data_IF_481229926544
#
_entry.id   IF_481229926544
#
_cell.length_a   1.000
_cell.length_b   1.000
_cell.length_c   1.000
_cell.angle_alpha   90.00
_cell.angle_beta   90.00
_cell.angle_gamma   90.00
#
_symmetry.space_group_name_H-M   'P 1'
#
loop_
_entity.id
_entity.type
_entity.pdbx_description
1 polymer ?
#
# COMPACT_ATOMS: atom_id res chain seq x y z
N UNK A 1 1.46 -21.84 -4.97
CA UNK A 1 1.90 -20.57 -5.30
C UNK A 1 1.04 -19.82 -4.36
N UNK A 2 1.70 -18.68 -3.23
CA UNK A 2 1.20 -17.75 -2.56
C UNK A 2 0.21 -16.88 -2.92
N UNK A 3 -1.18 -17.14 -3.62
CA UNK A 3 -1.67 -16.26 -4.13
C UNK A 3 -1.79 -14.69 -3.00
N UNK A 4 -0.75 -14.06 -2.94
CA UNK A 4 -0.81 -12.87 -2.56
C UNK A 4 -1.18 -11.55 -3.09
N UNK A 5 -1.85 -10.64 -2.86
CA UNK A 5 -2.33 -9.39 -3.55
C UNK A 5 -0.95 -8.60 -3.89
N UNK A 6 -1.00 -7.49 -5.13
CA UNK A 6 -0.26 -6.13 -5.46
C UNK A 6 -0.74 -5.49 -4.91
N UNK A 7 -0.07 -4.66 -3.80
CA UNK A 7 -0.98 -3.50 -3.26
C UNK A 7 0.38 -2.40 -3.40
N UNK A 8 0.15 -1.39 -4.07
CA UNK A 8 1.54 -0.55 -4.24
C UNK A 8 0.46 0.96 -3.21
N UNK A 9 1.23 1.44 -2.68
CA UNK A 9 0.98 2.56 -1.81
C UNK A 9 1.90 3.49 -2.97
N UNK A 10 0.93 5.03 -2.74
CA UNK A 10 1.52 6.01 -3.86
C UNK A 10 1.56 7.33 -2.72
N UNK A 11 2.69 7.67 -2.18
CA UNK A 11 2.31 9.05 -1.31
C UNK A 11 3.06 10.15 -1.64
N UNK A 12 2.43 11.53 -1.39
CA UNK A 12 2.73 12.81 -1.60
C UNK A 12 3.31 13.54 -0.61
N UNK A 13 4.50 13.43 -1.43
CA UNK A 13 5.14 14.11 -0.63
C UNK A 13 5.80 15.97 -1.05
N UNK A 14 4.58 16.44 -1.41
CA UNK A 14 4.70 18.09 -1.68
C UNK A 14 4.79 18.84 -0.93
N UNK A 15 5.11 20.09 -0.63
CA UNK A 15 5.50 21.03 -0.07
C UNK A 15 3.89 21.44 0.96
N UNK A 16 2.67 20.90 0.62
CA UNK A 16 1.08 21.12 0.86
C UNK A 16 1.09 20.24 2.29
N UNK A 17 1.54 18.83 2.30
CA UNK A 17 1.88 18.05 3.26
C UNK A 17 2.55 18.27 4.32
N UNK A 18 3.18 19.63 4.34
CA UNK A 18 3.67 20.08 5.85
C UNK A 18 2.51 20.81 6.21
N UNK A 19 1.58 20.83 6.18
CA UNK A 19 0.10 21.57 6.80
C UNK A 19 0.26 20.82 7.91
N UNK A 20 0.42 21.54 9.64
CA UNK A 20 0.04 20.34 10.81
C UNK A 20 -1.22 20.76 11.19
N UNK A 21 -2.26 19.80 10.29
CA UNK A 21 -4.09 20.18 10.83
C UNK A 21 -4.39 19.04 11.27
N UNK A 22 -3.55 17.94 11.92
CA UNK A 22 -3.67 16.76 12.49
C UNK A 22 -3.34 16.51 13.73
N UNK A 23 -4.31 15.64 14.21
CA UNK A 23 -3.71 15.46 15.75
C UNK A 23 -3.66 14.02 15.87
N UNK A 24 -2.28 13.49 16.78
CA UNK A 24 -2.09 11.86 17.27
C UNK A 24 -1.83 12.45 18.52
N UNK A 25 -1.78 11.54 19.29
CA UNK A 25 -1.66 11.64 20.56
C UNK A 25 -1.66 12.58 21.20
N UNK A 26 -2.30 13.98 21.36
CA UNK A 26 -2.45 14.64 21.66
C UNK A 26 -1.54 15.97 21.08
N UNK A 27 -0.57 15.67 20.02
CA UNK A 27 0.17 16.48 19.88
C UNK A 27 -0.09 16.70 18.03
N UNK A 28 0.20 17.68 17.68
CA UNK A 28 -0.23 18.83 16.56
C UNK A 28 0.70 18.07 15.44
N UNK A 29 0.57 17.01 14.64
CA UNK A 29 1.55 16.57 13.32
C UNK A 29 0.96 17.23 12.22
N UNK A 30 1.98 17.52 11.08
CA UNK A 30 1.84 17.55 9.78
C UNK A 30 1.13 16.17 9.16
N UNK A 31 0.41 16.19 7.42
CA UNK A 31 0.08 15.42 7.01
C UNK A 31 0.59 14.40 6.70
N UNK A 32 1.74 14.33 6.54
CA UNK A 32 2.27 13.79 5.81
C UNK A 32 3.37 12.11 7.05
N UNK A 33 3.02 12.85 8.40
CA UNK A 33 3.32 12.56 9.63
C UNK A 33 2.10 11.45 9.98
N UNK A 34 0.99 12.16 9.93
CA UNK A 34 0.15 11.35 10.25
C UNK A 34 -0.32 10.08 9.11
N UNK A 35 -0.05 10.63 7.69
CA UNK A 35 -0.32 9.33 6.93
C UNK A 35 1.04 8.45 7.14
N UNK A 36 2.34 8.83 7.67
CA UNK A 36 3.01 7.36 7.70
C UNK A 36 2.52 6.42 9.79
N UNK A 37 2.46 7.35 10.20
CA UNK A 37 1.47 6.53 11.48
C UNK A 37 0.83 5.55 10.68
N UNK A 38 -0.71 5.80 10.30
CA UNK A 38 -1.47 4.77 10.01
C UNK A 38 -1.19 3.81 8.99
N UNK A 39 -0.87 4.54 8.08
CA UNK A 39 0.33 3.61 6.73
C UNK A 39 1.11 2.38 7.54
N UNK A 40 1.85 2.72 8.48
CA UNK A 40 2.32 1.53 9.11
C UNK A 40 1.37 0.72 9.91
N UNK A 41 0.59 1.07 10.53
CA UNK A 41 -0.57 -0.05 10.72
C UNK A 41 -0.84 -0.64 9.69
N UNK A 42 -1.25 -0.43 8.74
CA UNK A 42 -1.86 -0.93 7.75
C UNK A 42 -0.75 -2.02 7.25
N UNK A 43 -0.05 -1.90 6.81
CA UNK A 43 1.60 -2.42 5.81
C UNK A 43 1.96 -3.03 7.24
N UNK A 44 1.59 -3.09 8.28
CA UNK A 44 2.30 -4.48 9.41
C UNK A 44 0.98 -5.57 9.50
N UNK A 45 -0.38 -5.05 8.77
CA UNK A 45 -1.71 -6.53 9.22
C UNK A 45 -1.17 -6.70 7.67
N UNK A 46 -0.72 -6.44 6.96
CA UNK A 46 -0.82 -6.85 5.27
C UNK A 46 0.23 -8.25 5.34
N UNK A 47 0.38 -9.12 6.21
CA UNK A 47 0.87 -10.63 5.99
C UNK A 47 0.47 -11.53 4.50
N UNK A 48 0.86 -11.94 3.79
CA UNK A 48 0.85 -12.20 2.73
C UNK A 48 0.77 -11.46 1.31
N UNK A 49 0.53 -10.54 1.62
CA UNK A 49 0.20 -9.24 0.45
C UNK A 49 2.06 -9.12 -0.12
N UNK A 50 1.84 -8.77 -1.56
CA UNK A 50 3.14 -8.33 -1.67
C UNK A 50 2.80 -6.66 -1.45
N UNK A 51 3.94 -5.65 -1.18
CA UNK A 51 3.78 -4.33 -0.78
C UNK A 51 4.42 -3.60 -1.82
N UNK A 52 4.32 -2.51 -2.09
CA UNK A 52 5.50 -1.52 -2.47
C UNK A 52 5.28 -0.21 -2.69
N UNK A 53 5.93 0.88 -3.16
CA UNK A 53 5.86 1.99 -2.18
C UNK A 53 6.82 3.22 -3.73
N UNK A 54 5.35 3.78 -3.74
CA UNK A 54 6.10 5.10 -4.46
C UNK A 54 5.82 6.54 -3.41
N UNK A 55 7.40 6.88 -4.02
CA UNK A 55 6.77 8.30 -3.19
C UNK A 55 6.51 9.56 -4.51
N UNK A 56 5.95 10.51 -4.77
CA UNK A 56 5.77 11.24 -5.81
C UNK A 56 5.56 12.90 -4.69
N UNK A 57 5.66 14.11 -5.69
CA UNK A 57 5.78 15.10 -5.40
C UNK A 57 6.13 15.70 -6.86
N UNK A 58 7.02 16.84 -7.26
CA UNK A 58 7.38 17.28 -8.81
C UNK A 58 7.53 15.95 -10.11
N UNK A 59 8.03 14.89 -9.48
CA UNK A 59 8.31 13.48 -9.67
C UNK A 59 7.85 12.63 -9.32
N UNK A 60 7.89 11.39 -9.85
CA UNK A 60 7.03 9.96 -9.01
C UNK A 60 8.61 8.97 -8.78
N UNK A 61 8.68 8.40 -7.90
CA UNK A 61 9.90 7.66 -7.89
C UNK A 61 9.46 6.09 -7.14
N UNK A 62 10.40 4.87 -7.48
CA UNK A 62 9.53 3.63 -6.85
C UNK A 62 10.44 3.95 -5.80
N UNK A 63 10.23 3.83 -4.74
CA UNK A 63 11.11 3.85 -3.63
C UNK A 63 10.88 2.21 -2.78
N UNK A 64 10.31 1.26 -3.36
CA UNK A 64 10.38 0.25 -2.77
C UNK A 64 9.64 -0.86 -4.01
N UNK A 65 10.25 -1.53 -4.59
CA UNK A 65 9.58 -2.59 -5.55
C UNK A 65 8.67 -3.64 -4.78
N UNK A 66 7.87 -4.17 -5.41
CA UNK A 66 7.14 -5.18 -4.94
C UNK A 66 7.94 -6.25 -4.10
N UNK A 67 7.30 -6.32 -2.78
CA UNK A 67 7.85 -7.37 -2.19
C UNK A 67 6.93 -7.85 -0.55
N UNK A 68 7.21 -8.66 0.06
CA UNK A 68 7.01 -9.39 1.11
C UNK A 68 7.56 -8.66 2.53
N UNK A 69 8.64 -8.40 2.04
CA UNK A 69 9.16 -7.57 3.19
C UNK A 69 8.36 -5.92 3.75
N UNK A 70 6.91 -5.95 4.34
CA UNK A 70 6.49 -4.87 4.73
C UNK A 70 7.60 -4.18 5.37
N UNK A 71 7.87 -4.90 6.60
CA UNK A 71 9.18 -4.21 7.40
C UNK A 71 10.07 -3.22 6.40
N UNK A 72 10.96 -3.69 5.77
CA UNK A 72 11.56 -2.99 4.57
C UNK A 72 10.62 -1.65 4.27
N UNK A 73 9.42 -2.11 3.39
CA UNK A 73 8.90 -0.73 3.11
C UNK A 73 8.12 0.19 3.80
N UNK A 74 7.84 0.19 5.33
CA UNK A 74 7.73 0.12 6.49
C UNK A 74 8.33 1.85 6.62
N UNK A 75 10.13 0.96 6.66
CA UNK A 75 11.22 2.05 7.28
C UNK A 75 11.51 2.74 5.92
N UNK A 76 11.32 2.53 4.51
CA UNK A 76 11.58 3.68 3.35
C UNK A 76 10.70 4.68 3.67
N UNK A 77 9.20 3.97 4.31
CA UNK A 77 8.12 5.20 4.43
C UNK A 77 8.74 6.12 5.34
N UNK A 78 9.08 5.48 6.44
CA UNK A 78 9.28 6.81 7.64
C UNK A 78 10.56 7.38 7.22
N UNK A 79 11.71 7.17 6.74
CA UNK A 79 12.65 7.48 6.04
C UNK A 79 11.79 8.92 4.95
N UNK A 80 11.24 8.90 4.38
CA UNK A 80 10.68 9.40 3.18
C UNK A 80 10.59 11.20 4.46
N UNK A 81 10.78 12.18 3.44
CA UNK A 81 10.88 13.77 3.82
C UNK A 81 10.13 14.45 2.82
N UNK A 82 8.99 15.50 3.15
CA UNK A 82 8.60 16.36 2.13
C UNK A 82 9.74 16.88 1.59
N UNK A 83 8.83 17.49 0.59
CA UNK A 83 10.13 17.82 -0.29
C UNK A 83 11.60 17.11 -1.40
N UNK A 84 11.65 15.66 -0.70
CA UNK A 84 12.05 15.10 -1.41
C UNK A 84 11.76 14.86 -3.03
N UNK A 85 10.94 14.12 -3.18
CA UNK A 85 10.03 14.03 -4.72
C UNK A 85 9.99 15.69 -5.30
N UNK A 86 10.60 16.44 -4.84
CA UNK A 86 10.16 17.92 -5.56
C UNK A 86 8.59 18.55 -4.66
N UNK A 87 8.44 20.07 -4.65
CA UNK A 87 7.46 21.12 -3.80
C UNK A 87 6.01 20.58 -4.61
N UNK A 88 6.06 20.33 -5.72
CA UNK A 88 4.52 20.42 -6.75
C UNK A 88 3.89 18.85 -6.35
N UNK A 89 3.28 18.51 -6.85
CA UNK A 89 2.17 17.53 -7.07
C UNK A 89 2.05 16.61 -8.59
N UNK A 90 2.37 15.47 -8.51
CA UNK A 90 2.26 14.62 -10.14
C UNK A 90 1.53 13.37 -9.92
N UNK A 91 0.07 13.27 -9.66
CA UNK A 91 -0.79 12.42 -9.14
C UNK A 91 -0.50 11.48 -10.80
N UNK A 92 -0.64 11.99 -11.60
CA UNK A 92 -1.12 11.13 -13.15
C UNK A 92 0.76 10.55 -13.31
N UNK A 93 1.59 10.88 -13.29
CA UNK A 93 3.11 10.21 -13.14
C UNK A 93 3.09 9.42 -12.34
N UNK A 94 2.81 9.72 -10.92
CA UNK A 94 2.67 8.39 -9.84
C UNK A 94 2.07 7.27 -10.51
N UNK A 95 0.55 7.11 -11.23
CA UNK A 95 -0.47 6.49 -11.41
C UNK A 95 0.42 5.83 -12.31
N UNK A 96 1.11 6.35 -13.28
CA UNK A 96 1.60 5.98 -14.70
C UNK A 96 2.88 5.13 -14.29
N UNK A 97 3.84 5.64 -13.15
CA UNK A 97 4.96 4.52 -12.55
C UNK A 97 4.05 3.32 -11.57
N UNK A 98 3.34 3.18 -11.28
CA UNK A 98 2.35 2.05 -10.74
C UNK A 98 2.00 1.14 -11.75
N UNK A 99 1.20 1.67 -13.04
CA UNK A 99 0.94 0.75 -13.82
C UNK A 99 2.27 -0.24 -14.52
N UNK A 100 3.90 0.84 -14.52
CA UNK A 100 4.68 0.36 -15.19
C UNK A 100 5.53 -1.37 -14.42
N UNK A 101 5.06 -0.47 -13.18
CA UNK A 101 5.84 -1.50 -11.47
C UNK A 101 5.59 -2.79 -11.46
N UNK A 102 3.87 -2.52 -11.44
CA UNK A 102 2.95 -3.72 -11.10
C UNK A 102 2.94 -5.05 -12.53
N UNK A 103 3.28 -6.00 -12.14
CA UNK A 103 3.08 -7.17 -12.91
C UNK A 103 1.49 -7.24 -13.33
N UNK A 104 1.12 -6.53 -14.56
CA UNK A 104 -0.35 -6.58 -14.97
C UNK A 104 -0.99 -7.72 -15.48
N UNK A 105 0.11 -8.43 -16.24
CA UNK A 105 0.24 -9.59 -16.42
C UNK A 105 0.21 -11.34 -15.42
N UNK A 106 -0.07 -10.91 -14.31
CA UNK A 106 -0.12 -11.88 -13.09
C UNK A 106 -1.48 -12.21 -13.05
N UNK A 107 -1.97 -13.20 -11.97
CA UNK A 107 -3.67 -13.48 -11.73
C UNK A 107 -3.62 -12.93 -10.39
N UNK A 108 -2.90 -11.71 -9.56
CA UNK A 108 -2.98 -11.14 -8.72
C UNK A 108 -4.10 -9.98 -8.53
N UNK A 109 -4.42 -10.18 -7.47
CA UNK A 109 -5.58 -8.55 -7.72
C UNK A 109 -4.44 -7.65 -7.36
N UNK A 110 -4.62 -6.17 -8.12
CA UNK A 110 -3.91 -5.64 -8.25
C UNK A 110 -4.19 -4.10 -7.17
N UNK A 111 -3.82 -3.61 -6.81
CA UNK A 111 -4.59 -2.45 -6.03
C UNK A 111 -3.09 -1.38 -6.05
N UNK A 112 -3.64 0.16 -6.23
CA UNK A 112 -2.80 1.27 -5.74
C UNK A 112 -3.75 2.15 -4.66
N UNK A 113 -3.12 2.51 -3.96
CA UNK A 113 -3.65 3.46 -2.54
C UNK A 113 -2.85 4.76 -2.78
N UNK A 114 -3.37 5.45 -3.03
CA UNK A 114 -3.19 7.10 -4.09
C UNK A 114 -3.62 7.66 -2.77
N UNK A 115 -2.40 8.62 -1.48
CA UNK A 115 -2.37 9.67 -0.70
C UNK A 115 -1.78 10.73 -1.27
N UNK A 116 -2.88 11.57 -1.00
CA UNK A 116 -2.44 13.39 -1.52
C UNK A 116 -3.68 14.00 -0.74
N UNK A 117 -2.83 15.45 -0.93
CA UNK A 117 -3.28 16.82 -0.10
C UNK A 117 -3.89 17.90 -1.09
N UNK A 118 -3.81 17.50 -2.43
CA UNK A 118 -3.68 18.72 -3.28
C UNK A 118 -4.34 18.46 -4.46
N UNK A 119 -4.16 18.98 -5.47
CA UNK A 119 -4.17 19.21 -6.94
C UNK A 119 -3.16 18.36 -7.72
N UNK A 120 -3.43 18.17 -9.12
CA UNK A 120 -2.30 17.36 -9.52
C UNK A 120 -1.71 18.78 -10.72
N UNK A 121 -0.60 19.54 -9.87
CA UNK A 121 0.24 20.34 -10.41
C UNK A 121 1.40 20.79 -10.91
N UNK A 122 1.81 19.37 -11.34
CA UNK A 122 3.14 18.77 -12.14
C UNK A 122 3.18 17.51 -12.77
N UNK A 123 3.64 16.97 -13.63
CA UNK A 123 4.02 16.02 -14.32
C UNK A 123 3.53 15.97 -15.81
N UNK A 124 3.76 14.73 -16.56
CA UNK A 124 3.61 14.44 -18.16
C UNK A 124 2.39 14.17 -18.33
N UNK A 125 1.87 13.41 -17.54
CA UNK A 125 0.63 12.75 -17.76
C UNK A 125 -0.69 13.02 -17.16
N UNK A 126 -1.42 13.14 -17.60
CA UNK A 126 -2.90 13.90 -16.88
C UNK A 126 -3.71 12.36 -15.87
N UNK A 127 -3.87 12.79 -14.71
CA UNK A 127 -4.07 12.30 -13.86
C UNK A 127 -5.63 10.98 -14.21
N UNK A 128 -6.23 11.30 -14.70
CA UNK A 128 -7.53 11.05 -15.62
C UNK A 128 -7.00 10.22 -16.67
N UNK A 129 -6.55 10.57 -17.75
CA UNK A 129 -5.89 9.37 -18.62
C UNK A 129 -4.64 8.17 -18.35
N UNK A 130 -4.13 8.49 -16.58
CA UNK A 130 -3.85 7.53 -16.23
C UNK A 130 -4.01 6.69 -15.56
N UNK A 131 -5.67 6.65 -14.78
CA UNK A 131 -6.46 6.19 -14.19
C UNK A 131 -7.24 5.31 -15.52
N UNK A 132 -7.65 6.38 -16.96
CA UNK A 132 -8.28 5.18 -17.59
C UNK A 132 -7.36 3.69 -18.06
N UNK A 133 -6.25 4.06 -18.50
CA UNK A 133 -4.86 3.28 -18.52
C UNK A 133 -5.31 2.33 -17.51
N UNK A 134 -5.12 2.42 -16.28
CA UNK A 134 -4.84 1.61 -15.19
C UNK A 134 -6.16 0.67 -15.30
N UNK A 135 -7.19 1.19 -15.50
CA UNK A 135 -8.95 0.50 -15.93
C UNK A 135 -8.56 -0.47 -16.84
N UNK A 136 -7.78 0.11 -17.89
CA UNK A 136 -8.21 -0.43 -18.76
C UNK A 136 -7.22 -2.25 -19.11
N UNK A 137 -6.53 -1.85 -18.08
CA UNK A 137 -5.14 -3.24 -17.34
C UNK A 137 -5.76 -3.73 -15.88
N UNK A 138 -6.77 -3.50 -15.20
CA UNK A 138 -7.42 -4.29 -14.38
C UNK A 138 -6.48 -3.74 -12.91
N UNK A 139 -6.04 -2.16 -12.88
CA UNK A 139 -5.45 -1.75 -11.79
C UNK A 139 -6.66 -0.88 -11.45
N UNK A 140 -7.04 -1.40 -9.77
CA UNK A 140 -7.84 -0.75 -9.30
C UNK A 140 -7.15 0.49 -7.68
N UNK A 141 -7.48 1.61 -8.28
CA UNK A 141 -6.67 2.59 -7.74
C UNK A 141 -7.85 3.28 -6.50
N UNK A 142 -7.64 3.40 -5.33
CA UNK A 142 -7.85 3.56 -4.08
C UNK A 142 -7.72 5.05 -4.09
N UNK A 143 -8.73 6.30 -3.74
CA UNK A 143 -7.87 7.74 -3.35
C UNK A 143 -8.28 8.08 -2.24
N UNK A 144 -7.07 8.38 -1.37
CA UNK A 144 -7.32 9.35 0.22
C UNK A 144 -6.89 10.63 -0.21
N UNK A 145 -7.71 11.87 -0.13
CA UNK A 145 -7.54 12.90 -0.24
C UNK A 145 -7.58 13.57 1.62
N UNK A 146 -6.18 13.93 1.95
CA UNK A 146 -5.72 13.96 3.14
C UNK A 146 -5.92 15.85 3.85
N UNK A 147 -6.31 15.96 4.80
CA UNK A 147 -6.51 17.21 5.23
C UNK A 147 -7.73 17.69 6.09
N UNK A 148 -7.68 18.51 6.91
CA UNK A 148 -9.06 18.90 7.77
C UNK A 148 -9.90 19.85 6.76
N UNK A 149 -11.22 19.97 7.38
CA UNK A 149 -12.44 20.82 6.68
C UNK A 149 -11.88 22.31 6.87
N UNK A 150 -12.60 22.50 8.26
CA UNK A 150 -12.21 23.83 8.19
C UNK A 150 -11.33 24.26 9.65
N UNK A 151 -10.17 24.84 9.51
CA UNK A 151 -9.73 25.33 11.13
C UNK A 151 -10.37 26.54 11.15
N UNK A 152 -10.49 26.89 12.42
CA UNK A 152 -10.96 28.31 13.42
C UNK A 152 -9.05 28.70 14.15
N UNK A 153 -8.43 29.28 13.27
CA UNK A 153 -7.69 30.05 14.11
C UNK A 153 -7.86 31.19 14.94
N UNK A 154 -7.50 30.99 16.30
CA UNK A 154 -7.47 32.15 16.78
C UNK A 154 -6.13 33.36 16.50
N UNK A 155 -6.94 34.45 15.66
CA UNK A 155 -5.72 35.21 15.60
C UNK A 155 -6.10 36.91 16.11
N UNK A 156 -4.83 37.98 16.18
CA UNK A 156 -4.66 38.99 17.08
C UNK A 156 -5.84 39.71 16.88
N UNK A 157 -6.62 39.52 15.62
CA UNK A 157 -7.84 40.38 15.30
C UNK A 157 -8.87 39.67 15.42
N UNK A 158 -8.93 38.58 16.05
CA UNK A 158 -10.04 37.86 16.66
C UNK A 158 -10.15 36.02 15.36
N UNK A 159 -11.30 35.39 15.54
CA UNK A 159 -11.30 34.50 14.77
C UNK A 159 -11.63 34.60 13.55
N UNK A 160 -10.18 33.45 12.78
CA UNK A 160 -10.33 33.58 11.42
C UNK A 160 -10.57 32.32 10.98
N UNK A 161 -11.72 31.65 10.07
CA UNK A 161 -11.90 30.52 9.37
C UNK A 161 -10.95 30.24 8.44
N UNK A 162 -10.00 29.56 8.06
CA UNK A 162 -8.98 29.19 7.51
C UNK A 162 -9.74 27.40 7.11
N UNK A 163 -9.68 27.57 5.73
CA UNK A 163 -9.59 26.43 4.93
C UNK A 163 -8.22 25.37 4.51
N UNK A 164 -8.08 24.69 5.00
CA UNK A 164 -6.44 23.86 4.84
C UNK A 164 -6.52 23.44 3.70
N UNK A 165 -7.58 22.68 3.13
CA UNK A 165 -7.49 21.31 2.30
C UNK A 165 -8.17 22.55 1.17
N UNK A 166 -8.03 23.60 1.00
CA UNK A 166 -8.74 24.55 -0.13
C UNK A 166 -8.42 24.11 -1.38
N UNK A 167 -7.28 23.52 -1.34
CA UNK A 167 -6.37 23.04 -2.81
C UNK A 167 -6.35 21.63 -3.15
N UNK A 168 -7.62 20.67 -2.22
CA UNK A 168 -7.68 19.32 -2.74
C UNK A 168 -8.41 19.13 -3.76
N UNK A 169 -8.61 18.66 -4.98
CA UNK A 169 -9.53 18.24 -5.66
C UNK A 169 -10.14 16.81 -5.75
N UNK A 170 -10.98 17.40 -4.65
CA UNK A 170 -11.55 15.82 -4.86
C UNK A 170 -12.73 15.59 -5.61
N UNK A 171 -12.74 16.32 -6.98
CA UNK A 171 -13.84 15.69 -8.04
C UNK A 171 -12.84 14.83 -8.89
N UNK A 172 -11.83 15.34 -9.18
CA UNK A 172 -10.55 14.70 -9.79
C UNK A 172 -10.40 13.05 -9.02
N UNK A 173 -10.08 13.09 -7.57
CA UNK A 173 -9.44 11.93 -6.91
C UNK A 173 -10.95 10.59 -6.81
N UNK A 174 -12.07 11.47 -6.52
CA UNK A 174 -13.37 10.32 -7.34
C UNK A 174 -13.61 10.10 -8.82
N UNK A 175 -13.06 10.99 -9.61
CA UNK A 175 -12.89 10.59 -10.87
C UNK A 175 -12.32 9.00 -11.64
N UNK A 176 -10.74 9.49 -10.62
CA UNK A 176 -9.73 8.78 -10.95
C UNK A 176 -10.20 7.01 -10.49
N UNK A 177 -10.68 7.19 -8.75
CA UNK A 177 -11.36 6.19 -8.13
C UNK A 177 -12.15 5.28 -9.06
N UNK A 178 -13.65 6.01 -9.48
CA UNK A 178 -14.63 5.55 -10.05
C UNK A 178 -13.97 4.83 -11.29
N UNK A 179 -13.16 5.29 -12.28
CA UNK A 179 -13.22 5.19 -13.39
C UNK A 179 -12.39 3.72 -13.73
N UNK A 180 -11.32 3.69 -12.61
CA UNK A 180 -10.32 2.30 -11.97
C UNK A 180 -11.33 0.89 -11.15
N UNK A 181 -12.49 1.16 -10.99
CA UNK A 181 -13.61 0.69 -10.32
C UNK A 181 -13.33 0.61 -8.38
N UNK A 182 -12.77 1.30 -7.91
CA UNK A 182 -12.14 1.76 -6.36
C UNK A 182 -12.81 2.80 -6.03
N UNK A 183 -12.61 2.94 -4.91
CA UNK A 183 -12.92 4.10 -4.35
C UNK A 183 -12.62 5.64 -3.87
N UNK A 184 -13.28 6.37 -3.74
CA UNK A 184 -12.17 7.63 -3.22
C UNK A 184 -13.22 7.51 -1.28
N UNK A 185 -11.52 8.21 -0.41
CA UNK A 185 -12.01 8.42 0.47
C UNK A 185 -11.30 10.07 1.00
N UNK A 186 -12.11 10.55 2.05
CA UNK A 186 -11.67 11.75 2.84
C UNK A 186 -11.09 11.43 4.16
N UNK A 187 -9.84 12.11 4.31
CA UNK A 187 -9.32 12.01 5.76
C UNK A 187 -8.90 13.26 6.24
N UNK A 188 -10.17 13.47 7.22
CA UNK A 188 -10.01 14.90 7.87
C UNK A 188 -9.23 14.93 9.10
N UNK A 189 -9.10 13.80 9.94
CA UNK A 189 -7.90 13.40 10.73
C UNK A 189 -7.24 11.93 11.29
N UNK A 190 -6.86 11.94 12.31
CA UNK A 190 -6.49 10.77 12.24
C UNK A 190 -7.25 9.13 12.07
N UNK A 191 -8.02 9.13 12.96
CA UNK A 191 -9.30 8.33 13.06
C UNK A 191 -10.07 8.30 11.64
N UNK A 192 -10.14 9.39 11.14
CA UNK A 192 -10.99 8.37 10.04
C UNK A 192 -9.70 7.94 8.75
N UNK A 193 -8.61 8.75 8.55
CA UNK A 193 -7.82 7.76 8.18
C UNK A 193 -7.53 6.47 8.34
N UNK A 194 -7.20 6.15 9.77
CA UNK A 194 -7.33 4.85 10.51
C UNK A 194 -8.88 3.93 10.32
N UNK A 195 -9.66 4.33 9.73
CA UNK A 195 -10.53 3.97 9.43
C UNK A 195 -10.92 3.97 7.99
N UNK A 196 -10.34 4.69 7.27
CA UNK A 196 -10.14 4.28 5.81
C UNK A 196 -9.28 3.04 5.41
N UNK A 197 -8.24 2.73 6.63
CA UNK A 197 -7.42 1.37 5.66
C UNK A 197 -8.28 0.43 6.36
N UNK A 198 -9.12 -0.10 7.87
CA UNK A 198 -10.17 -0.98 8.21
C UNK A 198 -11.19 -1.01 6.39
N UNK A 199 -11.67 0.08 6.04
CA UNK A 199 -12.44 -0.26 5.31
C UNK A 199 -11.71 -0.64 4.24
N UNK A 200 -10.05 -0.55 3.93
CA UNK A 200 -9.71 -1.13 2.65
C UNK A 200 -9.11 -2.46 2.71
N UNK A 201 -9.07 -2.93 4.05
CA UNK A 201 -8.91 -4.49 4.55
C UNK A 201 -10.43 -5.42 4.30
N UNK A 202 -11.45 -4.54 4.64
CA UNK A 202 -12.70 -5.51 3.97
C UNK A 202 -12.99 -5.62 2.51
N UNK A 203 -12.79 -4.24 1.84
CA UNK A 203 -12.52 -4.34 0.53
C UNK A 203 -11.97 -5.28 -0.55
N UNK A 204 -10.42 -5.30 0.27
CA UNK A 204 -9.13 -6.16 0.06
C UNK A 204 -8.92 -7.14 0.61
N UNK A 205 -9.85 -8.01 1.17
CA UNK A 205 -9.69 -8.94 2.29
C UNK A 205 -8.22 -9.93 1.72
N UNK A 206 -7.11 -10.32 2.57
CA UNK A 206 -6.16 -11.09 2.12
C UNK A 206 -6.85 -12.58 1.64
N UNK A 207 -6.67 -12.75 0.95
CA UNK A 207 -6.79 -13.76 0.57
C UNK A 207 -5.87 -15.30 1.33
N UNK A 208 -6.52 -15.37 2.44
CA UNK A 208 -5.57 -16.75 2.54
C UNK A 208 -6.18 -17.73 2.09
N UNK A 209 -5.44 -17.90 1.34
CA UNK A 209 -5.27 -19.56 0.95
C UNK A 209 -5.23 -20.02 1.67
N UNK A 210 -5.97 -20.68 2.01
CA UNK A 210 -5.83 -22.27 3.49
C UNK A 210 -5.11 -23.09 2.21
N UNK A 211 -4.28 -23.08 1.93
CA UNK A 211 -3.32 -23.74 1.08
C UNK A 211 -3.40 -25.24 2.37
N UNK A 212 -4.37 -26.06 1.96
CA UNK A 212 -3.80 -27.02 2.21
C UNK A 212 -2.26 -27.84 2.40
N UNK A 213 -1.59 -27.18 3.56
CA UNK A 213 -0.57 -27.51 3.52
C UNK A 213 -0.62 -29.34 3.89
N UNK A 214 -0.34 -29.49 2.80
CA UNK A 214 -0.62 -31.35 2.44
C UNK A 214 0.99 -31.87 3.58
N UNK A 215 0.37 -32.64 4.41
CA UNK A 215 1.83 -33.47 5.08
C UNK A 215 2.28 -33.61 3.84
N UNK A 216 4.03 -33.21 4.18
CA UNK A 216 4.55 -33.57 2.90
C UNK A 216 4.61 -35.58 3.61
N UNK A 217 4.00 -36.15 3.60
CA UNK A 217 4.44 -37.74 4.57
C UNK A 217 5.81 -37.92 3.85
N UNK A 218 6.47 -37.60 4.46
CA UNK A 218 7.82 -38.23 3.71
C UNK A 218 7.77 -40.01 3.73
N UNK A 219 7.87 -40.33 2.53
CA UNK A 219 7.10 -41.91 2.14
C UNK A 219 8.15 -42.64 2.07
N UNK A 220 9.43 -41.71 1.49
CA UNK A 220 10.68 -42.72 1.98
C UNK A 220 10.92 -43.21 3.11
N UNK A 221 10.54 -43.38 3.97
CA UNK A 221 10.69 -44.12 5.22
C UNK A 221 10.61 -45.59 5.87
N UNK A 222 9.29 -45.57 4.34
CA UNK A 222 9.07 -47.12 4.25
C UNK A 222 9.98 -48.29 3.46
N UNK A 223 10.21 -47.50 2.58
CA UNK A 223 10.89 -48.33 1.45
C UNK A 223 12.44 -48.65 2.34
N UNK A 224 12.94 -47.52 2.84
CA UNK A 224 13.91 -47.62 3.39
C UNK A 224 14.00 -48.67 5.31
N UNK A 225 12.97 -48.69 5.79
CA UNK A 225 12.35 -49.83 6.88
C UNK A 225 12.35 -50.67 6.12
N UNK A 226 12.41 -50.95 5.01
CA UNK A 226 12.14 -52.82 4.71
C UNK A 226 13.61 -53.10 4.01
N UNK A 227 14.44 -51.88 2.77
CA UNK A 227 15.32 -52.18 2.57
C UNK A 227 16.44 -52.97 4.02
N UNK A 228 16.65 -52.09 4.54
CA UNK A 228 17.11 -52.27 5.86
C UNK A 228 16.24 -53.31 7.35
N UNK A 229 15.35 -54.10 6.87
CA UNK A 229 15.03 -55.60 7.17
C UNK A 229 15.61 -56.75 6.48
N UNK A 230 15.52 -56.71 5.40
CA UNK A 230 15.97 -57.26 4.48
C UNK A 230 17.86 -57.51 4.66
N UNK A 231 18.21 -56.47 4.63
CA UNK A 231 19.75 -56.46 4.65
C UNK A 231 20.32 -57.00 6.28
N UNK A 232 19.26 -56.85 7.23
CA UNK A 232 19.68 -57.57 8.19
C UNK A 232 19.30 -58.93 8.51
N UNK A 233 18.59 -59.87 7.61
CA UNK A 233 18.05 -60.95 6.98
C UNK A 233 18.92 -61.62 6.51
N UNK A 234 19.91 -60.50 5.60
CA UNK A 234 21.20 -61.40 4.98
C UNK A 234 22.26 -61.94 5.46
N UNK A 235 22.18 -60.76 7.06
CA UNK A 235 23.38 -60.41 7.47
C UNK A 235 22.97 -61.92 8.55
N UNK A 236 21.90 -62.41 8.81
CA UNK A 236 22.04 -63.75 9.78
C UNK A 236 22.61 -64.72 9.23
N UNK A 237 23.78 -65.18 10.06
CA UNK A 237 24.85 -66.62 10.01
C UNK A 237 23.48 -67.59 9.45
N UNK A 238 23.26 -68.12 8.08
CA UNK A 238 22.24 -69.36 8.30
C UNK A 238 23.16 -70.79 8.27
N UNK A 239 22.86 -70.64 10.07
CA UNK A 239 23.90 -72.01 10.91
C UNK A 239 22.98 -73.29 10.06
N UNK A 240 23.86 -73.57 9.16
CA UNK A 240 23.91 -75.04 8.40
C UNK A 240 23.99 -75.73 9.95
N UNK A 241 23.25 -76.79 10.41
CA UNK A 241 23.90 -77.82 11.26
C UNK A 241 23.58 -79.30 10.48
#
# INVERSE_FOLDING_TARGET
>A
PVSGRDLMLAVDLSDSMRTGDFVIEDEQVNRLQATKVVASQFIERRHGDRLGLILFGTQAYLQAPLTFDGETVNRLLQESAIGLAGERTAIGDAIGLAIKRLDLESDNSKVLVLMTDGANTAGEVTPLKAAQIAADRGLRIYTIGIGADEQIETTWFGLRRSNPSAQLDEESLRQIAALSGGRYFRARDSEALARIYEILDELEPVQRDLENLRPVVALFVWPLAGALLLAGLLLLPWRRS
#
